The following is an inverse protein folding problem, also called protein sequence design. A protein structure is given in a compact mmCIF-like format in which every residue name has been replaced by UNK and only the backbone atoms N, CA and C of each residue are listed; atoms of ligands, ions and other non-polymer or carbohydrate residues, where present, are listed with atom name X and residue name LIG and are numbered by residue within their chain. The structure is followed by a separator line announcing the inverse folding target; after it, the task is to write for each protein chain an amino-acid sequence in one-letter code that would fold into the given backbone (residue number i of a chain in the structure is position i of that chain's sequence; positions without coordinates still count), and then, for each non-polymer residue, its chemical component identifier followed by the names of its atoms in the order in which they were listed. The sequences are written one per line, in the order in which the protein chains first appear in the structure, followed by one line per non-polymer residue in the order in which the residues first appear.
data_IF_495142729724
#
_entry.id   IF_495142729724
#
_cell.length_a   1.000
_cell.length_b   1.000
_cell.length_c   1.000
_cell.angle_alpha   90.00
_cell.angle_beta   90.00
_cell.angle_gamma   90.00
#
_symmetry.space_group_name_H-M   'P 1'
#
loop_
_entity.id
_entity.type
_entity.pdbx_description
1 polymer ?
#
# COMPACT_ATOMS: atom_id res chain seq x y z
N UNK A 1 -2.31 34.82 25.72
CA UNK A 1 -1.20 35.40 25.59
C UNK A 1 -0.40 34.75 23.91
N UNK A 2 -0.41 33.36 23.39
CA UNK A 2 -0.11 32.59 22.67
C UNK A 2 -1.08 33.44 21.03
N UNK A 3 -2.48 33.51 21.14
CA UNK A 3 -3.15 34.34 20.69
C UNK A 3 -2.82 36.28 20.34
N UNK A 4 -2.81 36.63 21.48
CA UNK A 4 -2.37 38.29 21.19
C UNK A 4 -1.11 38.29 20.34
N UNK A 5 -0.20 37.66 20.24
CA UNK A 5 1.13 37.45 19.23
C UNK A 5 0.51 37.12 18.12
N UNK A 6 -0.10 36.57 17.74
CA UNK A 6 -0.48 36.03 16.27
C UNK A 6 -1.51 37.28 15.70
N UNK A 7 -2.79 37.49 16.04
CA UNK A 7 -3.54 38.78 16.37
C UNK A 7 -2.02 40.46 15.94
N UNK A 8 -1.56 40.84 16.35
CA UNK A 8 -0.38 41.66 16.65
C UNK A 8 0.20 41.39 14.99
N UNK A 9 0.95 40.30 14.51
CA UNK A 9 1.32 40.09 13.54
C UNK A 9 0.67 39.56 12.29
N UNK A 10 -0.81 39.80 12.90
CA UNK A 10 -2.06 39.95 11.19
C UNK A 10 -2.15 41.41 11.36
N UNK A 11 -2.15 41.93 11.88
CA UNK A 11 -2.43 43.44 12.33
C UNK A 11 -0.97 43.70 11.28
N UNK A 12 0.01 43.76 11.90
CA UNK A 12 0.92 44.36 10.92
C UNK A 12 0.98 44.13 9.58
N UNK A 13 1.13 42.94 8.87
CA UNK A 13 0.54 42.47 7.89
C UNK A 13 -0.47 43.10 7.10
N UNK A 14 -1.55 43.35 7.88
CA UNK A 14 -2.81 44.11 6.70
C UNK A 14 -2.93 44.94 7.07
N UNK A 15 -2.76 46.20 7.98
CA UNK A 15 -3.04 47.52 8.68
C UNK A 15 -3.18 48.46 7.58
N UNK A 16 -2.17 48.09 6.91
CA UNK A 16 -1.86 49.21 5.48
C UNK A 16 -2.85 48.65 4.15
N UNK A 17 -3.67 47.87 4.16
CA UNK A 17 -3.97 47.38 3.06
C UNK A 17 -5.89 47.46 3.20
N UNK A 18 -6.74 47.97 2.62
CA UNK A 18 -8.00 48.06 2.06
C UNK A 18 -8.65 47.02 2.13
N UNK A 19 -9.53 46.64 2.86
CA UNK A 19 -11.00 45.29 3.08
C UNK A 19 -10.85 45.02 1.28
N UNK A 20 -10.53 45.55 0.05
CA UNK A 20 -10.77 44.63 -1.00
C UNK A 20 -9.37 43.88 -1.57
N UNK A 21 -8.27 44.65 -0.56
CA UNK A 21 -6.71 43.82 -1.19
C UNK A 21 -6.75 42.77 0.04
N UNK A 22 -7.14 43.20 1.19
CA UNK A 22 -7.41 41.75 1.92
C UNK A 22 -8.60 40.57 1.49
N UNK A 23 -9.53 40.84 1.05
CA UNK A 23 -10.23 39.88 0.11
C UNK A 23 -9.26 39.12 -1.05
N UNK A 24 -8.92 40.29 -1.83
CA UNK A 24 -8.03 39.71 -2.89
C UNK A 24 -7.08 38.64 -2.86
N UNK A 25 -6.01 39.03 -2.11
CA UNK A 25 -5.55 38.07 -1.31
C UNK A 25 -5.62 36.69 -0.68
N UNK A 26 -6.96 36.55 -0.04
CA UNK A 26 -7.54 35.70 0.06
C UNK A 26 -7.72 34.70 -0.92
N UNK A 27 -8.55 35.58 -1.77
CA UNK A 27 -9.28 34.54 -3.01
C UNK A 27 -8.14 33.94 -4.07
N UNK A 28 -6.91 34.81 -3.93
CA UNK A 28 -6.20 34.39 -4.47
C UNK A 28 -4.75 33.08 -3.85
N UNK A 29 -4.94 32.47 -2.26
CA UNK A 29 -4.54 32.11 -1.73
C UNK A 29 -5.61 30.75 -1.82
N UNK A 30 -6.87 31.11 -2.00
CA UNK A 30 -7.90 29.99 -2.19
C UNK A 30 -7.52 28.95 -3.37
N UNK A 31 -7.28 30.37 -4.14
CA UNK A 31 -6.98 29.51 -5.96
C UNK A 31 -5.71 28.88 -5.54
N UNK A 32 -4.82 29.28 -5.00
CA UNK A 32 -3.42 28.43 -5.22
C UNK A 32 -3.45 27.21 -4.65
N UNK A 33 -4.36 27.84 -3.30
CA UNK A 33 -4.20 26.34 -2.48
C UNK A 33 -5.12 25.08 -3.17
N UNK A 34 -6.28 25.52 -4.40
CA UNK A 34 -6.70 24.61 -5.57
C UNK A 34 -6.26 23.92 -5.94
N UNK A 35 -5.40 24.51 -6.41
CA UNK A 35 -4.38 24.02 -7.38
C UNK A 35 -3.01 23.42 -7.03
N UNK A 36 -2.38 23.69 -6.14
CA UNK A 36 -1.94 22.68 -5.19
C UNK A 36 -2.05 21.41 -4.96
N UNK A 37 -3.53 21.71 -4.50
CA UNK A 37 -4.46 19.92 -3.90
C UNK A 37 -4.54 19.54 -4.88
N UNK A 38 -4.65 20.11 -6.16
CA UNK A 38 -5.17 19.12 -7.27
C UNK A 38 -3.82 18.82 -7.69
N UNK A 39 -2.79 19.51 -8.31
CA UNK A 39 -1.49 18.76 -8.21
C UNK A 39 -0.89 17.66 -7.51
N UNK A 40 -1.03 17.97 -5.87
CA UNK A 40 -0.48 17.21 -5.50
C UNK A 40 -1.34 15.80 -5.27
N UNK A 41 -2.88 15.71 -5.53
CA UNK A 41 -4.11 14.14 -5.71
C UNK A 41 -3.09 13.84 -7.34
N UNK A 42 -2.70 14.82 -8.28
CA UNK A 42 -2.51 14.04 -9.91
C UNK A 42 -1.03 13.41 -9.39
N UNK A 43 -0.04 13.84 -8.78
CA UNK A 43 0.79 13.17 -8.80
C UNK A 43 0.54 12.48 -8.02
N UNK A 44 -0.31 12.01 -6.95
CA UNK A 44 -0.86 10.56 -6.51
C UNK A 44 -1.08 9.95 -7.33
N UNK A 45 -1.99 10.16 -8.70
CA UNK A 45 -2.08 9.03 -9.36
C UNK A 45 -1.42 8.84 -10.38
N UNK A 46 -0.60 9.97 -10.65
CA UNK A 46 0.81 9.44 -11.74
C UNK A 46 1.64 8.17 -10.42
N UNK A 47 2.12 8.29 -9.56
CA UNK A 47 2.56 7.60 -8.76
C UNK A 47 2.17 6.15 -8.92
N UNK A 48 0.67 6.31 -8.56
CA UNK A 48 0.01 4.92 -8.64
C UNK A 48 -0.03 4.08 -9.75
N UNK A 49 0.03 5.09 -11.05
CA UNK A 49 -0.33 4.46 -12.11
C UNK A 49 1.30 4.30 -12.71
N UNK A 50 1.97 4.69 -12.84
CA UNK A 50 3.84 4.37 -13.07
C UNK A 50 4.58 3.44 -12.10
N UNK A 51 3.46 2.83 -11.31
CA UNK A 51 4.40 1.88 -10.16
C UNK A 51 5.80 2.73 -9.36
N UNK A 52 5.54 4.18 -9.45
CA UNK A 52 7.13 4.66 -9.20
C UNK A 52 6.86 4.27 -7.08
N UNK A 53 5.63 4.59 -7.12
CA UNK A 53 6.03 4.56 -5.41
C UNK A 53 6.27 3.49 -4.70
N UNK A 54 6.73 2.11 -5.47
CA UNK A 54 7.82 0.75 -5.44
C UNK A 54 9.33 1.18 -5.62
N UNK A 55 9.30 1.85 -6.14
CA UNK A 55 11.34 2.23 -5.83
C UNK A 55 11.76 2.25 -4.68
N UNK A 56 10.83 2.57 -3.63
CA UNK A 56 11.32 2.28 -2.48
C UNK A 56 11.17 1.41 -2.01
N UNK A 57 12.09 0.68 -1.31
CA UNK A 57 12.11 -0.96 -0.64
C UNK A 57 11.32 -0.97 0.60
N UNK A 58 10.59 -0.59 1.19
CA UNK A 58 9.84 -0.25 2.18
C UNK A 58 8.27 -0.55 1.59
N UNK A 59 8.44 -0.37 0.36
CA UNK A 59 6.88 -0.61 -0.15
C UNK A 59 6.99 -0.89 -1.77
N UNK A 60 8.01 -2.30 -2.18
CA UNK A 60 8.17 -2.96 -2.95
C UNK A 60 6.85 -3.77 -2.88
N UNK A 61 6.77 -4.51 -2.05
CA UNK A 61 5.54 -5.54 -2.02
C UNK A 61 3.81 -5.04 -1.72
N UNK A 62 3.85 -3.66 -1.14
CA UNK A 62 2.52 -3.07 -0.74
C UNK A 62 1.60 -2.60 -1.59
N UNK A 63 0.30 -2.21 -1.22
CA UNK A 63 -0.28 -1.58 -2.35
C UNK A 63 -0.31 -0.41 -2.42
N UNK A 64 -0.38 0.53 -3.13
CA UNK A 64 -0.48 1.94 -3.68
C UNK A 64 -1.41 3.04 -1.97
N UNK A 65 -2.50 1.95 -1.49
CA UNK A 65 -3.37 2.81 -0.70
C UNK A 65 -2.88 2.62 0.53
N UNK A 66 -1.78 1.48 0.63
CA UNK A 66 -0.92 1.39 1.97
C UNK A 66 -0.02 2.59 2.28
N UNK A 67 0.35 2.66 0.90
CA UNK A 67 1.46 3.79 0.28
C UNK A 67 1.02 5.49 0.75
N UNK A 68 0.24 5.48 -0.08
CA UNK A 68 -0.33 6.72 0.27
C UNK A 68 -0.89 7.01 1.35
N UNK A 69 -1.74 6.25 2.24
CA UNK A 69 -2.02 6.42 3.76
C UNK A 69 -0.56 6.66 4.83
N UNK A 70 -0.07 5.61 4.81
CA UNK A 70 1.32 6.00 5.69
C UNK A 70 2.41 6.66 5.45
N UNK A 71 2.50 7.26 4.13
CA UNK A 71 3.78 8.21 4.13
C UNK A 71 2.91 9.98 4.02
N UNK A 72 2.01 9.90 3.75
CA UNK A 72 0.99 11.02 3.63
C UNK A 72 -0.36 11.10 4.59
N UNK A 73 -0.75 10.48 4.98
CA UNK A 73 -1.61 10.06 5.68
C UNK A 73 -3.51 10.46 4.62
N UNK A 74 -3.36 9.54 4.00
CA UNK A 74 -4.05 10.17 2.20
C UNK A 74 -5.34 9.03 2.71
N UNK A 75 -6.50 9.04 2.90
CA UNK A 75 -7.36 7.98 2.80
C UNK A 75 -7.61 7.35 1.28
N UNK A 76 -7.78 6.34 1.07
CA UNK A 76 -8.10 5.66 -0.37
C UNK A 76 -9.93 6.33 -0.61
N UNK A 77 -10.44 6.52 0.16
CA UNK A 77 -11.71 7.19 -0.45
C UNK A 77 -11.18 8.57 -0.56
N UNK A 78 -10.76 9.06 -0.06
CA UNK A 78 -10.76 10.47 -0.15
C UNK A 78 -9.64 10.58 -1.39
N UNK A 79 -8.70 9.88 -1.54
CA UNK A 79 -8.02 10.05 -2.86
C UNK A 79 -9.20 9.89 -4.20
N UNK A 80 -9.47 8.86 -3.97
CA UNK A 80 -10.52 8.33 -5.30
C UNK A 80 -11.77 9.60 -5.18
N UNK A 81 -12.26 10.16 -4.58
CA UNK A 81 -13.12 11.12 -4.65
C UNK A 81 -12.19 12.80 -5.07
N UNK A 82 -11.15 12.65 -4.53
CA UNK A 82 -10.78 14.05 -5.08
C UNK A 82 -10.22 13.84 -6.59
N UNK A 83 -9.62 12.61 -6.95
CA UNK A 83 -9.39 12.29 -8.48
C UNK A 83 -10.51 12.73 -9.26
N UNK A 84 -12.16 12.17 -8.84
CA UNK A 84 -12.57 12.22 -9.49
C UNK A 84 -13.46 13.39 -9.69
N UNK A 85 -13.46 14.05 -8.15
CA UNK A 85 -13.69 15.57 -8.52
C UNK A 85 -12.92 16.80 -9.30
N UNK A 86 -11.36 16.07 -9.39
CA UNK A 86 -10.18 17.38 -10.05
C UNK A 86 -10.94 16.58 -11.29
N UNK A 87 -10.78 15.30 -11.65
CA UNK A 87 -11.03 14.99 -13.18
C UNK A 87 -12.27 15.63 -13.98
N UNK A 88 -13.37 15.52 -13.14
CA UNK A 88 -14.92 15.73 -13.49
C UNK A 88 -15.21 17.26 -13.82
N UNK A 89 -15.01 17.69 -12.99
CA UNK A 89 -15.47 19.05 -11.86
C UNK A 89 -14.66 20.49 -11.05
N UNK A 90 -13.48 20.47 -12.04
CA UNK A 90 -12.54 21.11 -11.64
C UNK A 90 -13.20 22.31 -11.14
N UNK A 91 -13.74 23.28 -12.28
CA UNK A 91 -14.38 24.63 -12.35
C UNK A 91 -15.30 24.91 -11.11
N UNK A 92 -16.00 23.68 -11.03
CA UNK A 92 -17.39 23.66 -10.06
C UNK A 92 -16.79 23.91 -8.38
N UNK A 93 -15.65 22.76 -8.54
CA UNK A 93 -14.63 22.48 -7.29
C UNK A 93 -13.55 23.63 -6.85
N UNK A 94 -13.38 24.38 -7.99
CA UNK A 94 -12.67 25.31 -7.52
C UNK A 94 -14.19 26.67 -7.52
N UNK A 95 -14.93 26.96 -7.74
CA UNK A 95 -16.00 27.61 -7.15
C UNK A 95 -16.76 27.49 -6.04
N UNK A 96 -17.10 26.18 -5.83
CA UNK A 96 -18.14 25.75 -4.98
C UNK A 96 -17.28 24.78 -3.05
N UNK A 97 -15.98 24.57 -3.88
CA UNK A 97 -15.23 23.41 -3.26
C UNK A 97 -15.37 22.27 -3.36
N UNK A 98 -14.42 21.08 -3.02
CA UNK A 98 -14.59 19.76 -3.46
C UNK A 98 -15.49 19.61 -2.51
N UNK A 99 -15.77 19.89 -1.20
CA UNK A 99 -16.38 19.46 -0.22
C UNK A 99 -18.36 19.29 -0.60
N UNK A 100 -18.46 20.45 -1.06
CA UNK A 100 -19.82 20.36 -2.14
C UNK A 100 -19.92 19.40 -3.40
N UNK A 101 -19.15 19.68 -3.76
CA UNK A 101 -19.17 18.40 -4.86
C UNK A 101 -19.20 17.21 -4.73
N UNK A 102 -18.69 17.00 -3.46
CA UNK A 102 -18.18 15.51 -2.89
C UNK A 102 -19.94 15.19 -1.78
N UNK A 103 -20.33 16.37 -1.52
CA UNK A 103 -21.61 16.62 -0.73
C UNK A 103 -22.85 15.65 -1.97
N UNK A 104 -22.47 16.42 -3.11
CA UNK A 104 -23.78 16.15 -3.99
C UNK A 104 -23.85 14.67 -4.88
N UNK A 105 -22.13 14.38 -4.98
CA UNK A 105 -22.11 13.55 -5.62
C UNK A 105 -22.66 12.15 -4.70
N UNK A 106 -22.10 12.07 -3.59
CA UNK A 106 -23.00 11.17 -2.30
C UNK A 106 -24.50 11.46 -1.71
N UNK A 107 -25.37 12.16 -1.92
CA UNK A 107 -26.53 12.43 -1.91
C UNK A 107 -27.09 12.08 -2.79
N UNK A 108 -26.98 13.01 -4.34
CA UNK A 108 -27.97 12.97 -5.37
C UNK A 108 -27.13 11.82 -6.59
N UNK A 109 -26.25 11.29 -5.94
CA UNK A 109 -25.70 10.27 -6.99
C UNK A 109 -25.03 10.77 -7.83
N UNK A 110 -23.54 10.36 -8.52
CA UNK A 110 -22.87 11.02 -9.78
C UNK A 110 -23.76 11.02 -10.67
N UNK A 111 -24.71 10.62 -11.07
CA UNK A 111 -25.42 10.47 -12.43
C UNK A 111 -26.55 12.08 -12.80
N UNK A 112 -26.79 12.45 -11.33
CA UNK A 112 -27.40 14.49 -11.11
C UNK A 112 -26.71 14.85 -10.59
N UNK A 113 -25.39 14.60 -10.34
CA UNK A 113 -24.35 15.80 -10.26
C UNK A 113 -24.14 17.21 -11.28
N UNK A 114 -24.19 16.70 -12.39
CA UNK A 114 -24.34 18.03 -14.03
C UNK A 114 -25.38 18.51 -14.01
N UNK A 115 -26.80 17.89 -12.96
CA UNK A 115 -28.00 18.66 -13.25
C UNK A 115 -28.18 19.76 -11.78
N UNK A 116 -27.47 19.11 -10.94
CA UNK A 116 -28.22 19.98 -9.61
C UNK A 116 -26.94 21.07 -9.45
N UNK A 117 -25.60 20.98 -10.38
CA UNK A 117 -24.59 22.10 -10.61
C UNK A 117 -25.46 23.27 -11.33
N UNK A 118 -26.16 22.56 -12.58
CA UNK A 118 -26.28 23.42 -13.67
C UNK A 118 -27.70 24.37 -12.68
N UNK A 119 -28.85 23.86 -11.48
CA UNK A 119 -29.78 24.65 -10.66
C UNK A 119 -29.24 25.52 -10.18
N UNK A 120 -27.40 25.21 -9.04
CA UNK A 120 -27.01 26.35 -8.23
C UNK A 120 -26.60 27.52 -9.23
N UNK A 121 -25.94 26.90 -10.51
CA UNK A 121 -25.44 28.22 -11.65
C UNK A 121 -26.92 28.96 -11.81
N UNK A 122 -28.08 28.82 -12.36
CA UNK A 122 -28.79 29.07 -12.27
C UNK A 122 -29.40 29.80 -11.38
N UNK A 123 -29.49 29.62 -10.33
CA UNK A 123 -30.10 30.39 -9.18
C UNK A 123 -29.29 31.41 -9.11
N UNK A 124 -28.08 31.26 -8.70
CA UNK A 124 -27.11 32.26 -8.82
C UNK A 124 -26.62 33.01 -9.68
N UNK A 125 -27.28 33.13 -11.09
CA UNK A 125 -27.15 33.98 -11.98
C UNK A 125 -29.02 34.30 -11.98
N UNK A 126 -29.72 34.38 -10.89
CA UNK A 126 -31.10 35.11 -11.19
C UNK A 126 -30.72 35.86 -10.23
N UNK A 127 -30.08 35.35 -8.72
CA UNK A 127 -29.93 36.43 -7.63
C UNK A 127 -28.87 37.31 -7.66
N UNK A 128 -27.88 37.16 -8.80
CA UNK A 128 -26.79 37.60 -8.84
C UNK A 128 -25.86 37.91 -8.03
N UNK A 129 -25.57 36.79 -6.67
CA UNK A 129 -24.97 36.68 -6.16
C UNK A 129 -24.24 35.17 -5.71
N UNK A 130 -23.41 35.15 -5.10
CA UNK A 130 -23.26 33.38 -4.59
C UNK A 130 -24.44 32.81 -3.98
N UNK A 131 -25.08 31.62 -3.86
CA UNK A 131 -25.34 31.09 -2.63
C UNK A 131 -24.52 30.95 -1.59
N UNK A 132 -25.54 31.02 -0.35
CA UNK A 132 -24.96 30.55 0.87
C UNK A 132 -25.18 29.07 0.93
N UNK A 133 -24.91 28.90 2.06
CA UNK A 133 -24.45 27.42 2.05
C UNK A 133 -25.76 26.40 2.10
N UNK A 134 -26.80 27.46 3.31
CA UNK A 134 -28.02 26.48 3.15
C UNK A 134 -28.61 26.46 2.19
N UNK A 135 -28.92 27.43 1.70
CA UNK A 135 -29.12 27.58 0.02
C UNK A 135 -28.95 25.82 -0.91
N UNK A 136 -27.46 26.22 -0.93
CA UNK A 136 -27.01 24.72 -1.63
C UNK A 136 -27.15 23.28 -0.91
N UNK A 137 -27.32 23.61 -0.03
CA UNK A 137 -27.91 22.18 0.64
C UNK A 137 -29.42 22.07 0.37
N UNK A 138 -30.45 23.24 0.45
CA UNK A 138 -31.71 22.80 -0.21
C UNK A 138 -31.50 22.49 -1.41
N UNK A 139 -30.86 22.75 -2.25
CA UNK A 139 -31.16 22.42 -3.68
C UNK A 139 -30.27 20.85 -3.63
N UNK A 140 -29.28 20.56 -3.06
CA UNK A 140 -28.86 19.04 -2.79
C UNK A 140 -29.89 18.15 -2.15
N UNK A 141 -30.60 18.77 -1.29
CA UNK A 141 -31.86 17.92 -0.26
C UNK A 141 -32.92 17.55 -0.83
N UNK A 142 -33.71 18.49 -2.23
CA UNK A 142 -34.66 18.33 -2.98
C UNK A 142 -33.68 17.67 -4.50
N UNK A 143 -32.89 17.35 -4.22
CA UNK A 143 -32.00 16.41 -5.71
C UNK A 143 -31.74 15.03 -5.17
N UNK A 144 -31.98 15.02 -3.71
CA UNK A 144 -31.37 13.69 -3.18
C UNK A 144 -31.96 12.15 -3.65
N UNK A 145 -31.42 11.32 -3.81
CA UNK A 145 -31.54 10.09 -3.86
C UNK A 145 -32.78 9.86 -3.12
N UNK A 146 -33.98 9.12 -3.16
CA UNK A 146 -35.03 8.70 -2.15
C UNK A 146 -34.45 8.06 -1.29
N UNK A 147 -34.57 8.23 -0.18
CA UNK A 147 -33.83 7.54 1.63
C UNK A 147 -34.47 5.85 1.11
N UNK A 148 -33.66 5.23 -0.05
CA UNK A 148 -34.06 3.66 0.19
C UNK A 148 -34.25 3.13 1.99
N UNK A 149 -34.87 3.05 1.78
CA UNK A 149 -35.32 2.13 3.34
C UNK A 149 -34.60 1.03 3.21
N UNK A 150 -33.63 1.16 4.05
CA UNK A 150 -32.32 0.60 5.02
C UNK A 150 -33.36 -0.82 4.54
N UNK A 151 -33.20 -1.74 3.33
CA UNK A 151 -33.39 -3.19 3.07
C UNK A 151 -32.94 -3.72 5.05
N UNK A 152 -34.33 -4.21 5.30
CA UNK A 152 -33.88 -4.81 6.85
C UNK A 152 -32.84 -6.02 6.10
N UNK A 153 -31.48 -6.34 6.95
CA UNK A 153 -30.48 -7.29 6.19
C UNK A 153 -31.28 -8.90 6.43
N UNK A 154 -31.64 -8.86 4.95
CA UNK A 154 -32.69 -10.49 4.43
C UNK A 154 -30.74 -10.91 4.34
N UNK A 155 -30.36 -11.97 5.37
CA UNK A 155 -29.19 -12.67 5.04
C UNK A 155 -29.19 -12.73 3.85
N UNK A 156 -28.25 -13.68 3.58
CA UNK A 156 -27.54 -13.69 2.24
C UNK A 156 -28.22 -14.89 1.37
N UNK A 157 -28.98 -14.42 0.16
CA UNK A 157 -29.61 -14.76 -0.42
C UNK A 157 -29.01 -16.32 -0.97
N UNK A 158 -30.29 -17.47 -0.96
CA UNK A 158 -29.63 -18.52 -1.47
C UNK A 158 -28.76 -18.09 -2.62
N UNK A 159 -28.49 -17.76 -3.17
CA UNK A 159 -27.66 -17.14 -4.68
C UNK A 159 -27.05 -16.78 -4.06
N UNK A 160 -26.64 -15.77 -3.30
CA UNK A 160 -25.23 -15.28 -2.54
C UNK A 160 -24.90 -16.44 -1.76
N UNK A 161 -25.38 -17.48 -1.22
CA UNK A 161 -24.64 -18.37 -0.85
C UNK A 161 -23.93 -19.85 -1.43
N UNK A 162 -24.68 -19.68 -2.44
CA UNK A 162 -24.11 -20.38 -3.95
C UNK A 162 -22.70 -19.97 -4.17
N UNK A 163 -22.70 -18.77 -4.68
CA UNK A 163 -21.59 -18.05 -5.44
C UNK A 163 -20.86 -18.07 -4.31
N UNK A 164 -20.70 -17.46 -2.92
CA UNK A 164 -19.75 -17.57 -2.05
C UNK A 164 -19.21 -19.30 -1.64
N UNK A 165 -20.04 -20.10 -1.77
CA UNK A 165 -19.56 -21.90 -1.90
C UNK A 165 -18.60 -22.18 -3.38
N UNK A 166 -19.23 -21.21 -4.12
CA UNK A 166 -18.62 -21.79 -5.31
C UNK A 166 -16.98 -21.20 -5.35
N UNK A 167 -17.00 -19.71 -4.41
CA UNK A 167 -15.99 -19.21 -4.88
C UNK A 167 -14.84 -20.04 -3.67
N UNK A 168 -15.29 -20.22 -2.55
CA UNK A 168 -14.36 -21.37 -1.39
C UNK A 168 -14.30 -22.53 -2.05
N UNK A 169 -14.87 -23.30 -3.30
CA UNK A 169 -14.83 -24.21 -3.74
C UNK A 169 -13.23 -23.85 -4.95
N UNK A 170 -13.13 -22.65 -5.51
CA UNK A 170 -12.19 -22.35 -6.24
C UNK A 170 -11.21 -21.99 -6.18
N UNK A 171 -11.20 -21.69 -4.65
CA UNK A 171 -10.04 -20.79 -3.76
C UNK A 171 -9.64 -22.40 -3.03
N UNK A 172 -10.24 -23.48 -3.04
CA UNK A 172 -9.73 -24.60 -2.25
C UNK A 172 -9.07 -25.33 -3.38
N UNK A 173 -9.56 -25.33 -4.58
CA UNK A 173 -8.88 -25.89 -5.81
C UNK A 173 -7.51 -25.45 -6.12
N UNK A 174 -7.37 -23.97 -6.26
CA UNK A 174 -5.96 -23.34 -6.46
C UNK A 174 -4.91 -23.53 -5.22
N UNK A 175 -5.57 -23.97 -4.47
CA UNK A 175 -4.32 -24.27 -3.14
C UNK A 175 -4.05 -25.69 -3.07
N UNK A 176 -4.82 -26.59 -3.23
CA UNK A 176 -4.65 -27.75 -3.39
C UNK A 176 -3.22 -27.99 -4.41
N UNK A 177 -3.75 -27.01 -5.58
CA UNK A 177 -2.45 -27.35 -6.38
C UNK A 177 -0.85 -26.80 -6.01
N UNK A 178 -1.37 -25.45 -5.57
CA UNK A 178 -0.11 -24.99 -5.15
C UNK A 178 0.75 -25.86 -3.67
N UNK A 179 -0.29 -26.81 -3.04
CA UNK A 179 0.33 -27.98 -2.26
C UNK A 179 1.10 -28.71 -3.13
N UNK A 180 0.56 -29.06 -4.21
CA UNK A 180 1.29 -30.04 -4.86
C UNK A 180 2.29 -30.13 -5.33
N UNK A 181 2.55 -28.44 -6.00
CA UNK A 181 3.93 -28.09 -6.50
C UNK A 181 5.32 -27.59 -5.48
N UNK A 182 4.48 -27.50 -3.64
CA UNK A 182 5.49 -27.41 -3.24
C UNK A 182 6.23 -28.70 -2.79
N UNK A 183 4.79 -29.80 -2.63
CA UNK A 183 5.08 -31.09 -2.01
C UNK A 183 6.34 -31.71 -3.40
N UNK A 184 6.07 -31.50 -4.45
CA UNK A 184 7.03 -31.93 -5.57
C UNK A 184 8.43 -31.09 -5.70
N UNK A 185 8.38 -29.75 -5.07
CA UNK A 185 10.02 -29.28 -4.63
C UNK A 185 10.27 -29.42 -3.41
N UNK A 186 9.50 -29.88 -2.65
CA UNK A 186 10.56 -30.60 -1.12
C UNK A 186 11.02 -31.95 -1.68
N UNK A 187 10.16 -33.10 -1.89
CA UNK A 187 10.85 -34.13 -3.00
C UNK A 187 12.30 -34.02 -3.73
N UNK A 188 12.27 -32.63 -4.12
CA UNK A 188 13.74 -32.09 -5.70
C UNK A 188 14.55 -31.62 -4.10
N UNK A 189 14.34 -31.27 -3.41
CA UNK A 189 15.44 -30.75 -2.12
C UNK A 189 15.65 -32.31 -1.09
N UNK A 190 15.01 -32.59 -1.13
CA UNK A 190 15.40 -34.19 -0.63
C UNK A 190 16.13 -34.75 -0.90
N UNK A 191 15.92 -35.62 -2.38
CA UNK A 191 16.85 -35.98 -3.20
C UNK A 191 18.03 -35.08 -3.14
N UNK A 192 18.01 -33.47 -3.58
CA UNK A 192 19.30 -33.14 -3.65
C UNK A 192 20.46 -33.03 -2.55
N UNK A 193 19.41 -33.18 -1.18
CA UNK A 193 20.19 -33.09 -0.45
C UNK A 193 20.84 -34.81 -0.07
N UNK A 194 20.15 -35.72 -0.41
CA UNK A 194 20.86 -37.22 0.11
C UNK A 194 21.83 -37.59 -1.15
N UNK A 195 21.84 -37.08 -2.81
CA UNK A 195 23.12 -36.65 -3.77
C UNK A 195 23.93 -35.60 -2.80
N UNK A 196 24.07 -34.68 -2.18
CA UNK A 196 25.06 -34.64 -1.30
C UNK A 196 25.78 -34.99 -0.02
N UNK A 197 25.54 -35.89 0.51
CA UNK A 197 24.99 -36.07 1.71
C UNK A 197 26.50 -37.33 1.26
N UNK A 198 26.07 -38.20 0.36
CA UNK A 198 26.54 -39.29 -0.54
C UNK A 198 27.72 -39.41 -1.49
N UNK A 199 28.09 -37.56 -1.92
CA UNK A 199 29.10 -37.11 -2.78
C UNK A 199 29.59 -36.58 -1.18
N UNK A 200 29.16 -36.17 -0.37
CA UNK A 200 30.17 -35.76 1.15
C UNK A 200 31.26 -37.59 1.51
N UNK A 201 30.11 -38.59 1.39
CA UNK A 201 30.75 -39.55 1.93
C UNK A 201 31.98 -40.22 0.61
N UNK A 202 32.43 -39.70 0.04
CA UNK A 202 32.37 -40.35 -1.24
C UNK A 202 33.91 -39.90 -1.23
N UNK A 203 33.74 -38.48 -0.79
CA UNK A 203 35.19 -37.40 -0.93
C UNK A 203 35.86 -38.06 0.56
N UNK A 204 34.72 -38.31 1.95
CA UNK A 204 35.86 -38.44 2.92
C UNK A 204 36.12 -39.90 2.60
N UNK A 205 36.09 -40.74 1.76
CA UNK A 205 36.15 -42.53 1.84
C UNK A 205 37.73 -42.25 0.98
N UNK A 206 37.66 -41.80 0.08
CA UNK A 206 38.93 -40.78 -0.80
C UNK A 206 40.03 -40.67 -0.13
N UNK A 207 39.88 -39.61 0.46
CA UNK A 207 40.84 -39.04 1.31
C UNK A 207 41.24 -40.13 2.53
N UNK A 208 40.22 -40.79 3.06
CA UNK A 208 40.97 -41.68 4.44
C UNK A 208 41.94 -42.72 3.24
N UNK A 209 41.82 -42.68 1.86
CA UNK A 209 42.39 -43.97 1.47
C UNK A 209 43.54 -43.27 1.14
N UNK A 210 43.92 -42.10 0.50
CA UNK A 210 44.61 -41.33 0.01
C UNK A 210 45.99 -40.89 1.57
N UNK A 211 45.16 -40.93 2.60
CA UNK A 211 45.82 -40.72 3.72
C UNK A 211 46.77 -42.24 4.22
N UNK A 212 46.17 -43.20 4.12
CA UNK A 212 46.49 -44.92 4.02
C UNK A 212 48.01 -44.68 3.46
N UNK A 213 47.58 -44.18 1.97
CA UNK A 213 48.57 -44.49 0.86
C UNK A 213 49.92 -43.26 1.51
N UNK A 214 49.69 -42.09 1.61
CA UNK A 214 50.81 -41.43 2.44
C UNK A 214 51.63 -42.10 3.85
N UNK A 215 50.63 -42.35 4.90
CA UNK A 215 51.61 -43.43 5.71
C UNK A 215 51.94 -44.12 5.27
N UNK A 216 51.54 -45.28 4.40
CA UNK A 216 52.70 -46.41 3.62
C UNK A 216 53.54 -46.07 3.11
N UNK A 217 53.51 -44.98 2.03
CA UNK A 217 55.13 -44.42 1.77
C UNK A 217 55.87 -43.55 2.67
N UNK A 218 55.42 -43.41 3.46
CA UNK A 218 56.40 -42.39 4.73
C UNK A 218 57.06 -43.68 5.67
N UNK A 219 56.43 -44.68 5.52
CA UNK A 219 57.34 -45.87 6.30
C UNK A 219 57.98 -46.74 5.61
N UNK A 220 57.66 -46.64 3.90
CA UNK A 220 58.79 -47.24 2.89
C UNK A 220 59.76 -46.70 2.36
N UNK A 221 59.72 -45.20 2.12
CA UNK A 221 60.92 -44.12 2.49
C UNK A 221 61.85 -43.57 3.77
N UNK A 222 61.57 -44.64 5.00
CA UNK A 222 62.26 -44.59 6.06
C UNK A 222 62.36 -43.15 6.68
N UNK A 223 61.20 -42.89 7.13
CA UNK A 223 61.13 -41.27 8.19
C UNK A 223 62.43 -40.20 7.83
N UNK A 224 60.89 -39.53 6.99
CA UNK A 224 60.44 -38.03 7.66
C UNK A 224 60.02 -38.08 8.28
N UNK A 225 60.66 -38.25 9.32
CA UNK A 225 60.05 -38.04 10.80
C UNK A 225 60.30 -36.22 11.00
N UNK A 226 58.94 -35.58 10.32
CA UNK A 226 58.60 -34.20 10.95
C UNK A 226 57.51 -33.68 10.11
N UNK A 227 56.18 -34.46 9.38
CA UNK A 227 55.04 -33.98 8.69
C UNK A 227 54.22 -34.45 9.32
N UNK A 228 53.91 -34.35 10.65
CA UNK A 228 52.80 -34.91 11.76
C UNK A 228 52.77 -33.42 12.21
N UNK A 229 51.78 -32.23 11.75
CA UNK A 229 50.95 -31.78 12.13
C UNK A 229 51.12 -30.22 11.25
N UNK A 230 49.90 -30.31 10.03
CA UNK A 230 48.88 -29.11 10.13
C UNK A 230 47.71 -29.93 10.00
N UNK A 231 47.16 -30.73 10.12
CA UNK A 231 45.99 -31.35 9.46
C UNK A 231 44.85 -31.64 11.11
N UNK A 232 45.96 -31.81 11.91
CA UNK A 232 44.68 -32.11 13.43
C UNK A 232 44.07 -31.21 13.57
N UNK A 233 43.96 -29.98 13.24
CA UNK A 233 43.57 -28.74 13.32
C UNK A 233 42.67 -28.71 12.61
N UNK A 234 41.94 -29.20 11.60
CA UNK A 234 41.31 -28.22 10.50
C UNK A 234 39.69 -29.13 10.89
N UNK A 235 39.71 -30.37 11.83
CA UNK A 235 38.26 -31.50 11.67
C UNK A 235 38.20 -31.00 13.32
N UNK A 236 38.51 -30.25 14.07
CA UNK A 236 38.18 -30.05 15.44
C UNK A 236 37.02 -28.66 15.45
N UNK A 237 37.26 -27.82 14.48
CA UNK A 237 36.78 -26.72 14.18
C UNK A 237 35.50 -26.55 13.59
N UNK A 238 34.97 -27.63 12.66
CA UNK A 238 33.73 -27.61 12.08
C UNK A 238 32.77 -28.66 12.86
N UNK A 239 32.61 -28.92 13.80
CA UNK A 239 31.73 -29.51 14.49
C UNK A 239 30.01 -28.87 14.48
N UNK A 240 29.90 -28.49 12.71
CA UNK A 240 28.16 -27.99 12.59
C UNK A 240 27.34 -28.21 13.69
N UNK A 241 27.10 -28.10 14.56
CA UNK A 241 25.96 -28.40 15.41
C UNK A 241 24.58 -28.11 14.98
N UNK A 242 24.62 -29.52 14.24
CA UNK A 242 23.24 -29.63 13.86
C UNK A 242 22.26 -29.78 15.28
N UNK A 243 21.86 -29.04 15.95
CA UNK A 243 21.11 -28.64 17.08
C UNK A 243 20.56 -27.59 17.30
N UNK A 244 19.92 -27.18 16.29
CA UNK A 244 18.99 -25.64 16.81
C UNK A 244 17.33 -26.58 17.09
N UNK A 245 17.10 -26.56 18.22
CA UNK A 245 15.69 -26.76 18.67
C UNK A 245 15.08 -25.72 17.81
N UNK A 246 13.55 -26.31 17.27
CA UNK A 246 12.77 -25.97 16.58
C UNK A 246 11.84 -24.76 17.83
N UNK A 247 12.20 -24.03 18.34
CA UNK A 247 11.62 -22.76 19.03
C UNK A 247 9.80 -22.70 18.87
N UNK A 248 9.38 -22.51 20.12
CA UNK A 248 7.95 -22.98 19.88
C UNK A 248 7.23 -21.85 18.95
N UNK A 249 6.28 -22.67 17.80
CA UNK A 249 5.25 -21.70 17.15
C UNK A 249 4.55 -21.14 18.27
N UNK A 250 4.06 -20.16 18.66
CA UNK A 250 3.22 -19.37 19.03
C UNK A 250 2.07 -19.34 18.43
N UNK A 251 1.21 -20.36 18.42
CA UNK A 251 -0.09 -19.81 17.97
C UNK A 251 -1.13 -18.57 18.31
N UNK A 252 -1.38 -17.91 16.98
CA UNK A 252 -2.19 -16.43 16.86
C UNK A 252 -3.40 -17.22 16.71
#
# INVERSE_FOLDING_TARGET
MKNDKLIEQLKKKYENKSLKEVEKSIDSFNTKSHESRKSFIFGFYYLRFSTRYKEDKRYKATSFETYALERHNIRPTTFRNEVKIFNRYDKEAKALGIGVIRKIEEKCTPKKTPSVLRQIAAIEKEVKRPLDRQQIDSVIWDNRKPDTEKKAETGPTKAEYRLDLNRVKLESIDKDKLIGEQADQIDKLQKTVIAKDEMVAEYAASYASLLKQYEKLALEHGAMKKAADPLAGFFKSNSFKSGGDPGPVARV
#
